data_IF_355954916657
#
_entry.id   IF_355954916657
#
_cell.length_a   1.000
_cell.length_b   1.000
_cell.length_c   1.000
_cell.angle_alpha   90.00
_cell.angle_beta   90.00
_cell.angle_gamma   90.00
#
_symmetry.space_group_name_H-M   'P 1'
#
loop_
_entity.id
_entity.type
_entity.pdbx_description
1 polymer ?
#
# COMPACT_ATOMS: atom_id res chain seq x y z
N UNK A 1 22.19 -10.63 -3.61
CA UNK A 1 21.05 -10.33 -3.92
C UNK A 1 20.71 -8.75 -4.71
N UNK A 2 20.78 -8.92 -5.95
CA UNK A 2 21.68 -8.08 -6.93
C UNK A 2 20.17 -7.91 -8.03
N UNK A 3 19.65 -6.77 -8.82
CA UNK A 3 18.21 -6.61 -9.23
C UNK A 3 16.78 -6.81 -8.71
N UNK A 4 16.89 -6.46 -7.37
CA UNK A 4 15.46 -5.36 -6.99
C UNK A 4 14.96 -4.41 -7.60
N UNK A 5 13.70 -4.52 -8.00
CA UNK A 5 13.02 -2.87 -9.26
C UNK A 5 12.18 -2.49 -8.53
N UNK A 6 11.26 -3.81 -7.62
CA UNK A 6 10.39 -3.27 -6.59
C UNK A 6 10.98 -3.54 -5.02
N UNK A 7 10.84 -3.16 -4.23
CA UNK A 7 10.87 -3.77 -2.88
C UNK A 7 9.41 -3.11 -2.14
N UNK A 8 9.00 -4.44 -1.62
CA UNK A 8 7.79 -4.52 -0.61
C UNK A 8 8.19 -3.94 0.90
N UNK A 9 8.28 -3.47 1.83
CA UNK A 9 8.52 -3.51 3.21
C UNK A 9 6.93 -2.73 4.42
N UNK A 10 7.11 -3.77 5.09
CA UNK A 10 6.15 -3.79 6.18
C UNK A 10 6.87 -3.42 7.01
N UNK A 11 6.13 -1.59 7.77
CA UNK A 11 6.64 -0.97 8.22
C UNK A 11 5.84 -0.99 10.11
N UNK A 12 5.24 -1.93 10.00
CA UNK A 12 3.97 -1.69 11.00
C UNK A 12 4.68 -1.90 12.28
N UNK A 13 6.11 -2.21 12.45
CA UNK A 13 6.56 -1.90 13.68
C UNK A 13 6.95 -0.34 14.00
N UNK A 14 7.28 0.44 13.37
CA UNK A 14 8.04 1.91 13.26
C UNK A 14 7.14 2.64 13.18
N UNK A 15 6.37 3.02 14.32
CA UNK A 15 5.77 4.31 14.53
C UNK A 15 5.63 5.15 13.98
N UNK A 16 4.82 5.03 12.42
CA UNK A 16 4.50 6.29 11.43
C UNK A 16 3.14 5.65 10.51
N UNK A 17 2.47 6.25 10.61
CA UNK A 17 0.92 6.28 9.67
C UNK A 17 1.93 6.32 8.04
N UNK A 18 3.03 6.92 8.25
CA UNK A 18 3.58 7.16 7.08
C UNK A 18 5.16 6.56 7.04
N UNK A 19 5.84 5.71 6.30
CA UNK A 19 7.68 5.60 6.39
C UNK A 19 8.23 6.43 5.74
N UNK A 20 8.99 7.05 5.55
CA UNK A 20 9.88 8.02 4.66
C UNK A 20 10.80 6.81 4.43
N UNK A 21 10.12 6.53 2.65
CA UNK A 21 10.33 5.67 1.87
C UNK A 21 11.42 6.01 0.92
N UNK A 22 12.70 5.53 0.93
CA UNK A 22 14.04 6.36 0.19
C UNK A 22 13.84 5.18 -0.84
N UNK A 23 14.07 5.50 -2.24
CA UNK A 23 14.36 4.57 -3.17
C UNK A 23 15.50 4.86 -4.03
N UNK A 24 16.63 3.95 -3.22
CA UNK A 24 17.86 4.42 -3.87
C UNK A 24 17.94 2.83 -5.51
N UNK A 25 18.48 3.38 -6.24
CA UNK A 25 18.97 2.82 -7.61
C UNK A 25 19.92 1.32 -6.72
N UNK A 26 18.95 -0.05 -7.77
CA UNK A 26 18.86 -0.02 -9.35
C UNK A 26 16.85 -0.15 -8.98
N UNK A 27 16.72 0.12 -7.61
CA UNK A 27 15.39 -0.03 -7.19
C UNK A 27 14.96 1.42 -8.00
N UNK A 28 13.39 1.23 -8.21
CA UNK A 28 12.67 1.80 -8.88
C UNK A 28 11.11 2.89 -8.18
N UNK A 29 10.79 1.59 -7.65
CA UNK A 29 9.29 1.96 -6.44
C UNK A 29 9.49 1.13 -4.97
N UNK A 30 9.15 1.35 -3.94
CA UNK A 30 8.93 0.88 -3.04
C UNK A 30 7.54 1.25 -2.55
N UNK A 31 7.01 0.28 -2.22
CA UNK A 31 5.77 -0.10 -1.25
C UNK A 31 5.84 -0.29 0.33
N UNK A 32 5.18 0.73 0.92
CA UNK A 32 5.23 0.29 2.51
C UNK A 32 3.75 -0.12 2.85
N UNK A 33 3.45 -0.86 3.33
CA UNK A 33 2.69 -1.36 4.40
C UNK A 33 2.52 -1.18 6.23
N UNK A 34 1.93 -0.58 6.53
CA UNK A 34 1.57 -0.09 7.72
C UNK A 34 0.87 -1.20 8.43
N UNK A 35 0.26 -0.70 9.84
CA UNK A 35 -0.64 -1.57 10.59
C UNK A 35 -1.95 -1.89 10.39
N UNK A 36 -2.45 -2.90 10.31
CA UNK A 36 -3.70 -3.27 10.36
C UNK A 36 -4.48 -2.78 11.55
N UNK A 37 -5.34 -1.72 11.38
CA UNK A 37 -6.31 -0.90 12.70
C UNK A 37 -7.89 -0.99 12.45
N UNK A 38 -8.30 -0.56 13.26
CA UNK A 38 -10.12 0.12 12.90
C UNK A 38 -10.02 1.07 13.42
N UNK A 39 -11.11 1.74 12.26
CA UNK A 39 -10.73 2.84 11.72
C UNK A 39 -12.45 3.60 11.67
N UNK A 40 -12.88 4.39 12.35
CA UNK A 40 -14.52 4.90 11.62
C UNK A 40 -14.06 5.06 9.93
N UNK A 41 -14.95 4.56 9.39
CA UNK A 41 -14.57 4.99 7.75
C UNK A 41 -16.04 5.17 7.17
N UNK A 42 -16.54 6.10 6.32
CA UNK A 42 -17.73 5.84 5.90
C UNK A 42 -18.13 5.11 4.92
N UNK A 43 -18.88 4.38 4.48
CA UNK A 43 -19.68 3.56 3.10
C UNK A 43 -21.00 3.57 3.44
N UNK A 44 -21.34 3.83 1.78
CA UNK A 44 -23.05 3.96 2.06
C UNK A 44 -23.33 5.13 2.46
N UNK A 45 -22.75 6.37 2.85
CA UNK A 45 -23.15 7.36 3.25
C UNK A 45 -22.98 7.33 5.25
N UNK A 46 -23.19 5.92 5.37
CA UNK A 46 -22.84 6.38 7.10
C UNK A 46 -21.78 5.91 7.66
N UNK A 47 -21.27 5.94 8.92
CA UNK A 47 -19.87 5.99 9.68
C UNK A 47 -20.06 3.85 9.92
N UNK A 48 -19.38 3.27 9.41
CA UNK A 48 -18.87 2.38 9.94
C UNK A 48 -17.88 1.93 10.34
N UNK A 49 -17.40 0.89 11.25
CA UNK A 49 -16.11 0.40 11.86
C UNK A 49 -15.74 -0.06 10.70
N UNK A 50 -14.48 -0.23 10.20
CA UNK A 50 -13.45 -0.73 9.31
C UNK A 50 -12.05 -1.39 9.57
N UNK A 51 -11.66 -2.61 9.41
CA UNK A 51 -9.81 -2.86 9.49
C UNK A 51 -9.58 -1.96 8.33
N UNK A 52 -8.33 -1.24 8.84
CA UNK A 52 -7.90 -0.22 7.11
C UNK A 52 -6.76 -0.73 7.37
N UNK A 53 -6.21 -1.56 5.75
CA UNK A 53 -4.58 -1.00 6.08
C UNK A 53 -4.14 0.17 5.41
N UNK A 54 -3.11 0.81 6.03
CA UNK A 54 -2.10 2.02 5.24
C UNK A 54 -1.42 1.59 4.64
N UNK A 55 -1.50 2.06 3.11
CA UNK A 55 -0.31 1.89 1.98
C UNK A 55 0.47 3.29 1.53
N UNK A 56 1.81 2.80 1.36
CA UNK A 56 2.48 4.49 0.82
C UNK A 56 3.40 3.99 -0.11
N UNK A 57 3.35 4.14 -1.28
CA UNK A 57 4.08 4.17 -2.46
C UNK A 57 5.01 5.26 -2.28
N UNK A 58 6.19 5.18 -2.92
CA UNK A 58 7.70 5.68 -3.29
C UNK A 58 8.38 5.76 -4.45
N UNK A 59 8.19 6.13 -5.82
CA UNK A 59 8.99 5.54 -6.96
C UNK A 59 9.80 7.24 -7.25
N UNK A 60 10.64 6.61 -8.30
CA UNK A 60 11.69 7.64 -8.57
C UNK A 60 11.04 8.09 -10.27
N UNK A 61 10.33 9.79 -10.63
CA UNK A 61 9.64 9.89 -11.12
C UNK A 61 10.85 10.38 -12.32
N UNK A 62 11.48 9.75 -12.64
CA UNK A 62 12.70 9.43 -13.23
C UNK A 62 12.47 8.51 -14.36
N UNK A 63 11.91 7.48 -13.79
CA UNK A 63 11.56 5.94 -14.42
C UNK A 63 10.36 5.50 -14.56
N UNK A 64 9.73 6.31 -13.50
CA UNK A 64 8.04 5.92 -13.48
C UNK A 64 7.25 7.04 -13.68
N UNK A 65 6.27 6.73 -14.04
CA UNK A 65 4.96 8.34 -14.31
C UNK A 65 4.16 7.96 -12.97
N UNK A 66 3.54 9.29 -13.03
CA UNK A 66 2.47 9.25 -11.66
C UNK A 66 0.91 8.21 -12.41
N UNK A 67 0.69 8.38 -13.16
CA UNK A 67 -0.14 7.68 -13.96
C UNK A 67 0.07 5.58 -13.79
N UNK A 68 1.23 5.67 -14.03
CA UNK A 68 1.81 4.19 -13.76
C UNK A 68 1.28 3.69 -12.43
N UNK A 69 2.67 4.62 -11.66
CA UNK A 69 2.53 4.67 -10.35
C UNK A 69 0.92 4.12 -9.75
N UNK A 70 0.08 5.26 -10.02
CA UNK A 70 -1.37 4.91 -9.23
C UNK A 70 -1.86 4.03 -9.89
N UNK A 71 -2.19 3.60 -11.14
CA UNK A 71 -2.05 2.30 -11.24
C UNK A 71 -2.07 1.17 -10.88
N UNK A 72 -0.60 0.84 -10.39
CA UNK A 72 -0.35 0.11 -10.24
C UNK A 72 -0.77 -0.04 -8.34
N UNK A 73 -0.69 1.04 -7.47
CA UNK A 73 -1.36 0.94 -6.37
C UNK A 73 -2.61 0.35 -6.10
N UNK A 74 -3.35 1.23 -7.27
CA UNK A 74 -5.05 0.50 -7.72
C UNK A 74 -5.16 -0.45 -7.42
N UNK A 75 -4.56 -1.42 -8.56
CA UNK A 75 -4.43 -3.11 -8.65
C UNK A 75 -4.07 -3.51 -7.64
N UNK A 76 -3.21 -3.55 -6.92
CA UNK A 76 -2.49 -3.55 -5.36
C UNK A 76 -3.84 -3.35 -4.19
N UNK A 77 -4.62 -2.00 -4.22
CA UNK A 77 -5.60 -2.20 -3.48
C UNK A 77 -6.79 -2.60 -3.83
N UNK A 78 -7.28 -3.35 -5.21
CA UNK A 78 -8.11 -4.06 -5.78
C UNK A 78 -7.97 -5.79 -5.28
N UNK A 79 -6.94 -6.37 -5.54
CA UNK A 79 -6.57 -7.48 -5.10
C UNK A 79 -6.49 -7.99 -3.75
N UNK A 80 -6.11 -6.73 -2.51
CA UNK A 80 -5.84 -7.07 -1.00
C UNK A 80 -7.75 -6.97 -0.52
N UNK A 81 -8.83 -6.13 -1.06
CA UNK A 81 -9.81 -6.36 -0.78
C UNK A 81 -10.60 -7.44 -1.41
N UNK A 82 -10.18 -7.80 -2.59
CA UNK A 82 -11.03 -9.54 -3.08
C UNK A 82 -10.63 -9.99 -2.52
N UNK A 83 -9.91 -10.52 -2.18
CA UNK A 83 -9.31 -11.78 -0.96
C UNK A 83 -9.72 -11.53 0.22
N UNK A 84 -10.05 -10.07 1.06
CA UNK A 84 -10.52 -9.92 2.33
C UNK A 84 -12.28 -10.43 2.31
N UNK A 85 -12.65 -10.03 0.84
CA UNK A 85 -14.24 -10.72 0.54
C UNK A 85 -14.15 -12.39 0.50
N UNK A 86 -13.78 -12.71 -0.41
CA UNK A 86 -13.12 -14.04 0.24
C UNK A 86 -13.10 -15.05 1.29
N UNK A 87 -12.40 -14.33 2.01
CA UNK A 87 -12.06 -14.66 3.44
C UNK A 87 -13.68 -14.71 4.20
N UNK A 88 -14.03 -13.83 3.80
CA UNK A 88 -15.06 -13.54 4.63
C UNK A 88 -16.42 -13.97 4.43
N UNK A 89 -16.23 -14.66 3.35
CA UNK A 89 -17.53 -15.74 2.70
C UNK A 89 -16.91 -17.15 2.97
N UNK A 90 -16.01 -17.53 3.85
CA UNK A 90 -15.93 -19.29 3.73
C UNK A 90 -15.56 -19.53 5.46
#
# INVERSE_FOLDING_TARGET
LTGQTITLSNFGMMAGLHASLVVAPPQVAILGAGRIEERVVVRDHKPVVARVLPLSLSFDHRAVTGGDATGFLAAVIASLQSDCEKQSNS
#
